data_IF_404442535582
#
_entry.id   IF_404442535582
#
_cell.length_a   1.000
_cell.length_b   1.000
_cell.length_c   1.000
_cell.angle_alpha   90.00
_cell.angle_beta   90.00
_cell.angle_gamma   90.00
#
_symmetry.space_group_name_H-M   'P 1'
#
loop_
_entity.id
_entity.type
_entity.pdbx_description
1 polymer ?
#
# COMPACT_ATOMS: atom_id res chain seq x y z
N UNK A 1 15.45 5.58 10.05
CA UNK A 1 14.55 6.37 10.25
C UNK A 1 14.04 6.26 8.58
N UNK A 2 13.26 6.17 7.95
CA UNK A 2 11.88 6.39 6.99
C UNK A 2 11.86 7.58 6.90
N UNK A 3 11.67 8.13 6.06
CA UNK A 3 10.87 9.38 4.82
C UNK A 3 9.90 8.69 4.15
N UNK A 4 8.82 9.05 4.01
CA UNK A 4 7.56 9.14 3.38
C UNK A 4 7.33 9.95 2.64
N UNK A 5 7.02 9.93 0.87
CA UNK A 5 6.40 10.47 0.30
C UNK A 5 4.85 10.08 0.20
N UNK A 6 4.22 10.56 -0.15
CA UNK A 6 2.45 10.25 -1.00
C UNK A 6 2.37 10.76 -1.58
N UNK A 7 2.74 10.49 -2.90
CA UNK A 7 2.44 10.79 -4.30
C UNK A 7 0.97 10.83 -4.76
N UNK A 8 0.29 9.71 -4.50
CA UNK A 8 -1.08 9.76 -4.73
C UNK A 8 -2.27 9.45 -3.79
N UNK A 9 -3.16 10.40 -3.73
CA UNK A 9 -4.00 10.06 -2.48
C UNK A 9 -5.16 10.61 -2.93
N UNK A 10 -6.07 8.78 -3.16
CA UNK A 10 -7.36 9.12 -3.66
C UNK A 10 -8.61 8.41 -2.38
N UNK A 11 -9.98 8.58 -2.51
CA UNK A 11 -10.96 8.72 -1.64
C UNK A 11 -10.53 6.65 -1.03
N UNK A 12 -10.02 5.81 -2.01
CA UNK A 12 -9.76 4.38 -1.70
C UNK A 12 -8.44 3.58 -1.99
N UNK A 13 -7.48 4.77 -3.03
CA UNK A 13 -5.92 4.55 -2.79
C UNK A 13 -5.18 5.49 -2.59
N UNK A 14 -4.74 4.96 -1.77
CA UNK A 14 -3.47 5.68 -1.63
C UNK A 14 -2.15 5.18 -1.89
N UNK A 15 -0.66 5.75 -2.84
CA UNK A 15 0.27 5.16 -2.78
C UNK A 15 1.38 6.05 -1.89
N UNK A 16 2.60 5.36 -1.56
CA UNK A 16 3.31 5.98 -0.58
C UNK A 16 4.92 5.44 -0.92
N UNK A 17 5.91 6.20 -1.45
CA UNK A 17 7.18 6.07 -1.67
C UNK A 17 7.80 5.77 -0.40
N UNK A 18 8.64 5.12 0.13
CA UNK A 18 8.92 4.99 1.38
C UNK A 18 11.08 4.97 0.82
N UNK A 19 11.46 6.20 1.25
CA UNK A 19 12.73 6.17 1.43
C UNK A 19 13.32 5.69 2.62
N UNK A 20 14.40 5.43 2.58
CA UNK A 20 15.98 5.07 3.63
C UNK A 20 17.26 5.37 3.20
N UNK A 21 17.95 6.10 3.59
CA UNK A 21 19.59 6.49 3.37
C UNK A 21 19.19 7.17 1.75
N UNK A 22 18.28 8.07 1.87
CA UNK A 22 18.74 8.66 0.47
C UNK A 22 17.79 7.79 -0.81
N UNK A 23 17.40 6.64 -0.33
CA UNK A 23 16.88 5.88 -1.70
C UNK A 23 15.38 5.46 -1.67
N UNK A 24 14.89 5.74 -2.96
CA UNK A 24 13.24 4.41 -2.75
C UNK A 24 13.57 2.88 -2.40
N UNK A 25 13.07 2.42 -1.19
CA UNK A 25 13.34 1.24 -0.41
C UNK A 25 12.29 0.31 -0.87
N UNK A 26 11.17 0.96 -0.98
CA UNK A 26 9.77 0.16 -1.67
C UNK A 26 8.65 1.04 -2.05
N UNK A 27 7.70 1.19 -3.07
CA UNK A 27 6.16 1.50 -2.54
C UNK A 27 4.94 0.75 -2.09
N UNK A 28 4.54 1.40 -0.89
CA UNK A 28 3.16 0.88 -0.47
C UNK A 28 1.81 1.22 -0.95
N UNK A 29 1.17 0.66 -1.29
CA UNK A 29 -0.25 0.59 -1.89
C UNK A 29 -0.85 0.76 -0.74
N UNK A 30 -2.08 1.53 -0.28
CA UNK A 30 -3.07 1.31 0.47
C UNK A 30 -4.87 1.12 -0.10
N UNK A 31 -5.17 0.24 -0.13
CA UNK A 31 -7.00 0.20 -0.93
C UNK A 31 -7.56 0.01 0.62
N UNK A 32 -8.48 1.10 0.33
CA UNK A 32 -9.63 0.63 1.27
C UNK A 32 -10.93 0.10 0.64
N UNK A 33 -10.77 -0.94 0.72
CA UNK A 33 -12.15 -2.06 0.28
C UNK A 33 -13.08 -1.30 0.58
N UNK A 34 -13.76 -0.73 1.89
CA UNK A 34 -15.18 -0.50 2.38
C UNK A 34 -16.03 -1.34 2.52
N UNK A 35 -15.60 -2.73 2.53
CA UNK A 35 -16.08 -3.87 2.76
C UNK A 35 -15.53 -4.79 4.04
N UNK A 36 -16.08 -5.46 4.44
CA UNK A 36 -16.04 -6.94 5.77
C UNK A 36 -14.60 -7.93 4.34
N UNK A 37 -13.95 -7.88 5.02
CA UNK A 37 -12.83 -9.23 4.21
C UNK A 37 -13.70 -10.07 3.77
N UNK A 38 -13.31 -10.87 2.64
CA UNK A 38 -13.46 -12.02 2.03
C UNK A 38 -13.40 -13.20 2.83
N UNK A 39 -13.70 -14.55 2.15
CA UNK A 39 -13.87 -15.36 2.98
C UNK A 39 -12.42 -16.03 2.66
N UNK A 40 -11.81 -15.78 1.43
CA UNK A 40 -10.00 -16.22 1.48
C UNK A 40 -9.64 -15.09 2.24
N UNK A 41 -9.90 -13.70 2.52
CA UNK A 41 -9.01 -12.74 3.31
C UNK A 41 -9.13 -13.56 4.73
N UNK A 42 -9.61 -14.13 4.82
CA UNK A 42 -9.93 -15.37 6.21
C UNK A 42 -8.52 -15.70 6.71
N UNK A 43 -8.32 -16.30 5.45
CA UNK A 43 -6.83 -17.38 5.44
C UNK A 43 -5.76 -16.55 5.21
N UNK A 44 -5.30 -15.07 5.75
CA UNK A 44 -4.45 -14.26 5.59
C UNK A 44 -4.45 -13.84 6.74
N UNK A 45 -2.71 -13.53 7.25
CA UNK A 45 -2.43 -13.07 8.90
C UNK A 45 -2.94 -11.63 8.45
N UNK A 46 -3.47 -11.05 9.45
CA UNK A 46 -2.88 -11.67 10.52
C UNK A 46 -4.70 -12.20 11.44
N UNK A 47 -6.01 -11.79 9.90
CA UNK A 47 -7.23 -12.26 10.06
C UNK A 47 -7.36 -14.08 10.27
N UNK A 48 -6.50 -14.57 9.91
CA UNK A 48 -7.00 -16.46 9.89
C UNK A 48 -6.26 -16.53 11.45
N UNK A 49 -5.64 -15.68 12.46
CA UNK A 49 -5.48 -15.84 14.18
C UNK A 49 -6.53 -15.34 14.95
N UNK A 50 -7.89 -14.92 14.10
CA UNK A 50 -8.71 -14.23 15.17
C UNK A 50 -9.67 -15.16 15.44
N UNK A 51 -10.62 -14.74 16.51
CA UNK A 51 -12.14 -15.39 17.00
C UNK A 51 -13.37 -14.73 15.62
N UNK A 52 -14.10 -15.95 15.78
CA UNK A 52 -15.20 -15.36 14.96
C UNK A 52 -16.08 -14.07 15.23
N UNK A 53 -16.10 -13.68 16.63
CA UNK A 53 -16.60 -12.67 17.78
C UNK A 53 -15.38 -11.02 16.93
N UNK A 54 -14.28 -11.38 17.02
CA UNK A 54 -13.41 -10.34 16.60
C UNK A 54 -13.41 -9.71 14.87
N UNK A 55 -13.62 -11.46 13.76
CA UNK A 55 -13.69 -11.37 13.20
C UNK A 55 -14.83 -10.02 12.78
N UNK A 56 -16.61 -10.84 13.14
CA UNK A 56 -17.56 -10.28 12.95
C UNK A 56 -17.57 -8.88 13.38
N UNK A 57 -16.81 -8.18 14.11
CA UNK A 57 -17.12 -6.93 14.18
C UNK A 57 -16.15 -5.75 13.17
N UNK A 58 -15.18 -6.59 12.72
CA UNK A 58 -14.45 -5.88 11.44
C UNK A 58 -15.61 -5.57 10.33
N UNK A 59 -15.52 -4.03 10.18
CA UNK A 59 -16.31 -3.80 9.24
C UNK A 59 -15.42 -3.29 7.97
N UNK A 60 -14.70 -3.19 7.62
CA UNK A 60 -13.55 -2.23 6.84
C UNK A 60 -12.07 -3.12 6.96
N UNK A 61 -11.46 -3.31 5.59
CA UNK A 61 -10.28 -4.20 5.21
C UNK A 61 -9.25 -3.50 4.71
N UNK A 62 -8.18 -2.85 5.15
CA UNK A 62 -7.20 -2.25 4.31
C UNK A 62 -6.57 -3.56 3.62
N UNK A 63 -6.56 -3.67 2.15
CA UNK A 63 -5.28 -3.92 1.89
C UNK A 63 -3.67 -3.56 1.41
N UNK A 64 -2.98 -3.93 1.89
CA UNK A 64 -1.34 -2.95 2.03
C UNK A 64 -0.36 -3.97 1.37
N UNK A 65 -0.48 -3.54 -0.35
CA UNK A 65 0.96 -4.15 -0.92
C UNK A 65 2.31 -3.68 -0.62
N UNK A 66 3.32 -3.92 -0.51
CA UNK A 66 4.31 -3.88 -0.54
C UNK A 66 5.59 -3.84 -2.25
N UNK A 67 5.65 -3.15 -2.45
CA UNK A 67 6.40 -3.18 -3.71
C UNK A 67 7.46 -2.68 -4.14
N UNK A 68 8.34 -3.17 -4.52
CA UNK A 68 9.99 -3.57 -4.92
C UNK A 68 10.69 -3.94 -5.90
N UNK A 69 11.51 -3.43 -6.08
CA UNK A 69 12.64 -3.82 -7.70
C UNK A 69 13.09 -5.40 -6.68
N UNK A 70 13.61 -5.31 -5.90
CA UNK A 70 13.86 -6.80 -5.18
C UNK A 70 13.23 -7.31 -3.98
N UNK A 71 13.71 -8.50 -3.43
CA UNK A 71 12.78 -8.69 -1.83
C UNK A 71 13.57 -8.21 -1.24
N UNK A 72 12.77 -7.18 -0.18
CA UNK A 72 13.14 -6.86 1.04
C UNK A 72 13.77 -7.56 2.01
N UNK A 73 14.96 -7.34 2.77
CA UNK A 73 15.95 -7.85 4.06
C UNK A 73 14.54 -7.84 5.46
N UNK A 74 15.03 -8.99 5.96
CA UNK A 74 13.49 -8.58 7.12
C UNK A 74 13.14 -7.76 7.96
N UNK A 75 14.91 -6.92 8.44
CA UNK A 75 14.56 -5.86 9.20
C UNK A 75 13.77 -4.88 8.47
N UNK A 76 14.07 -4.21 7.18
CA UNK A 76 13.62 -3.41 6.33
C UNK A 76 12.00 -3.55 6.42
N UNK A 77 11.44 -5.23 6.00
CA UNK A 77 9.98 -5.59 5.41
C UNK A 77 9.38 -5.54 6.70
N UNK A 78 9.68 -5.89 8.17
CA UNK A 78 9.06 -5.49 9.35
C UNK A 78 9.05 -4.10 10.03
N UNK A 79 10.15 -3.24 9.24
CA UNK A 79 10.28 -2.07 9.53
C UNK A 79 9.05 -1.15 8.83
N UNK A 80 8.71 -1.89 7.36
CA UNK A 80 7.24 -0.94 6.62
C UNK A 80 5.99 -1.66 7.18
N UNK A 81 6.25 -3.13 7.54
CA UNK A 81 4.85 -3.61 7.86
C UNK A 81 4.25 -3.15 9.16
N UNK A 82 5.14 -2.84 10.09
CA UNK A 82 4.68 -2.48 10.86
C UNK A 82 4.00 -0.68 11.55
N UNK A 83 4.96 0.11 10.56
CA UNK A 83 4.65 1.21 10.47
C UNK A 83 3.29 1.00 9.92
N UNK A 84 2.98 0.88 8.44
CA UNK A 84 1.68 0.69 7.84
C UNK A 84 0.75 -0.18 8.36
N UNK A 85 0.68 -1.02 9.14
CA UNK A 85 -0.02 -1.71 10.07
C UNK A 85 -0.34 -0.13 11.52
N UNK A 86 0.33 0.28 12.45
CA UNK A 86 -0.25 1.00 12.97
C UNK A 86 -0.72 1.97 12.14
N UNK A 87 -0.14 2.51 11.29
CA UNK A 87 -0.74 3.76 10.27
C UNK A 87 -2.08 3.38 9.63
N UNK A 88 -2.76 2.28 9.61
CA UNK A 88 -3.79 2.12 9.00
C UNK A 88 -5.06 1.78 10.14
N UNK A 89 -4.51 0.95 11.39
CA UNK A 89 -5.07 0.80 12.47
C UNK A 89 -5.33 1.40 13.43
N UNK A 90 -6.78 2.40 13.14
CA UNK A 90 -7.13 3.07 14.26
C UNK A 90 -8.17 3.32 14.36
N UNK A 91 -9.07 2.17 14.40
CA UNK A 91 -9.90 1.67 15.61
C UNK A 91 -10.20 0.22 15.33
N UNK A 92 -11.14 -0.58 15.55
CA UNK A 92 -11.32 -1.54 16.38
C UNK A 92 -12.32 -2.32 15.38
N UNK A 93 -13.00 -1.43 14.27
CA UNK A 93 -13.59 -1.96 13.26
C UNK A 93 -12.55 -2.47 11.80
N UNK A 94 -11.75 -1.74 11.91
CA UNK A 94 -10.99 -2.22 10.72
C UNK A 94 -9.63 -3.25 11.08
N UNK A 95 -9.35 -3.78 10.24
CA UNK A 95 -8.19 -4.46 9.72
C UNK A 95 -7.54 -4.51 8.38
N UNK A 96 -6.26 -5.10 7.96
CA UNK A 96 -5.63 -4.67 7.15
C UNK A 96 -5.15 -6.30 6.86
N UNK A 97 -4.84 -6.50 5.72
CA UNK A 97 -3.85 -7.78 5.19
C UNK A 97 -2.77 -6.66 4.41
N UNK A 98 -1.71 -7.67 4.70
CA UNK A 98 0.29 -7.20 4.01
C UNK A 98 0.07 -8.28 2.71
N UNK A 99 0.43 -7.78 1.54
CA UNK A 99 1.33 -8.58 1.11
C UNK A 99 2.48 -7.53 0.04
N UNK A 100 3.63 -8.95 -0.04
CA UNK A 100 4.54 -8.29 -0.76
C UNK A 100 4.77 -8.30 -1.99
N UNK A 101 5.03 -7.64 -2.91
CA UNK A 101 5.41 -8.08 -4.46
C UNK A 101 6.61 -7.78 -4.90
N UNK A 102 7.27 -8.25 -6.17
CA UNK A 102 8.80 -8.19 -6.63
C UNK A 102 8.69 -7.64 -7.97
N UNK A 103 8.88 -6.76 -8.29
CA UNK A 103 8.21 -5.96 -9.60
C UNK A 103 10.11 -5.48 -10.75
N UNK A 104 10.83 -6.16 -11.07
CA UNK A 104 11.49 -6.07 -11.19
C UNK A 104 12.13 -4.61 -12.42
N UNK A 105 13.02 -4.71 -12.37
CA UNK A 105 13.03 -2.73 -12.84
C UNK A 105 12.10 -1.55 -12.80
N UNK A 106 11.68 -2.53 -11.45
CA UNK A 106 10.51 -0.96 -10.95
C UNK A 106 10.93 0.37 -11.59
N UNK A 107 12.04 0.66 -10.75
CA UNK A 107 12.58 2.30 -10.84
C UNK A 107 13.46 2.47 -12.18
N UNK A 108 13.69 1.37 -12.83
CA UNK A 108 15.00 1.58 -14.55
C UNK A 108 13.78 1.51 -15.19
N UNK A 109 12.56 1.50 -15.85
CA UNK A 109 11.57 2.02 -16.47
C UNK A 109 11.23 3.56 -16.25
N UNK A 110 11.62 4.42 -17.35
CA UNK A 110 11.53 5.63 -17.83
C UNK A 110 9.71 5.86 -18.45
N UNK A 111 8.55 5.50 -17.48
CA UNK A 111 7.59 6.13 -18.01
C UNK A 111 7.11 7.44 -18.02
N UNK A 112 6.16 7.78 -18.85
CA UNK A 112 5.73 8.70 -19.75
C UNK A 112 5.29 9.71 -18.39
N UNK A 113 4.75 9.33 -17.40
CA UNK A 113 4.13 10.17 -16.13
C UNK A 113 3.75 9.14 -15.03
N UNK A 114 4.10 9.80 -14.03
CA UNK A 114 3.54 9.38 -12.58
C UNK A 114 1.95 8.54 -12.65
N UNK A 115 1.45 8.98 -13.52
CA UNK A 115 -0.17 8.02 -13.52
C UNK A 115 0.10 6.71 -14.26
N UNK A 116 1.32 6.47 -15.40
CA UNK A 116 1.46 5.21 -16.19
C UNK A 116 2.59 4.48 -15.05
N UNK A 117 3.53 5.18 -14.35
CA UNK A 117 4.34 4.48 -13.72
C UNK A 117 3.39 3.40 -12.06
N UNK A 118 2.53 4.41 -11.72
CA UNK A 118 1.21 3.93 -10.49
C UNK A 118 0.26 2.64 -11.10
N UNK A 119 -0.24 3.23 -12.70
CA UNK A 119 -1.01 1.79 -12.81
C UNK A 119 -0.06 0.54 -13.42
N UNK A 120 1.06 0.85 -13.93
CA UNK A 120 1.92 -0.54 -13.79
C UNK A 120 1.97 -1.26 -12.60
N UNK A 121 2.16 -0.80 -11.38
CA UNK A 121 2.09 -1.26 -10.42
C UNK A 121 1.27 -1.75 -9.51
N UNK A 122 0.01 -1.03 -10.03
CA UNK A 122 -1.59 -1.89 -9.71
C UNK A 122 -1.76 -2.72 -10.61
N UNK A 123 -1.11 -2.71 -11.80
CA UNK A 123 -1.54 -4.24 -12.76
C UNK A 123 -0.94 -5.25 -12.05
N UNK A 124 0.08 -4.98 -11.77
CA UNK A 124 0.98 -5.79 -10.93
C UNK A 124 0.90 -6.21 -10.00
N UNK A 125 0.04 -6.04 -9.02
CA UNK A 125 -1.13 -6.23 -7.97
C UNK A 125 -2.02 -6.53 -8.10
N UNK A 126 -2.61 -6.73 -9.30
CA UNK A 126 -3.84 -7.22 -9.61
C UNK A 126 -4.84 -6.16 -9.48
N UNK A 127 -4.76 -4.63 -9.33
CA UNK A 127 -5.70 -3.84 -8.56
C UNK A 127 -6.09 -2.96 -10.03
N UNK A 128 -7.27 -2.24 -9.85
CA UNK A 128 -7.45 -1.35 -10.86
C UNK A 128 -6.72 -0.12 -11.38
N UNK A 129 -6.76 0.23 -12.87
CA UNK A 129 -6.43 1.26 -12.65
C UNK A 129 -7.02 2.44 -12.40
N UNK A 130 -6.20 3.78 -12.06
CA UNK A 130 -6.75 5.03 -12.18
C UNK A 130 -6.88 5.53 -13.38
N UNK A 131 -8.17 5.91 -13.47
CA UNK A 131 -8.76 6.42 -14.93
C UNK A 131 -8.35 8.13 -15.22
N UNK A 132 -8.33 8.98 -14.17
CA UNK A 132 -8.44 10.51 -14.42
C UNK A 132 -8.15 11.00 -13.06
N UNK A 133 -7.07 12.15 -13.21
CA UNK A 133 -6.67 12.57 -11.84
C UNK A 133 -7.75 14.29 -11.57
N UNK A 134 -8.18 14.77 -10.83
CA UNK A 134 -8.58 16.03 -10.68
C UNK A 134 -6.94 16.83 -10.05
N UNK A 135 -6.55 17.57 -11.02
CA UNK A 135 -5.69 18.06 -10.81
C UNK A 135 -5.12 19.16 -9.72
N UNK A 136 -6.61 19.75 -9.27
CA UNK A 136 -6.47 20.38 -7.81
C UNK A 136 -6.53 19.73 -6.58
N UNK A 137 -6.14 18.33 -6.66
CA UNK A 137 -6.20 18.07 -5.28
C UNK A 137 -4.39 17.76 -5.19
N UNK A 138 -3.58 18.07 -6.08
CA UNK A 138 -2.32 17.64 -5.67
C UNK A 138 -1.60 18.92 -5.53
N UNK A 139 -1.47 18.79 -4.11
CA UNK A 139 0.27 19.22 -3.61
C UNK A 139 1.29 19.01 -4.32
N UNK A 140 1.43 20.04 -5.90
CA UNK A 140 2.80 19.45 -6.28
C UNK A 140 4.24 19.28 -5.43
N UNK A 141 4.71 18.17 -5.72
CA UNK A 141 5.71 18.34 -5.10
C UNK A 141 7.20 18.47 -5.34
N UNK A 142 6.76 20.28 -5.73
CA UNK A 142 7.76 20.45 -6.23
C UNK A 142 8.53 21.32 -4.77
N UNK A 143 9.93 20.97 -4.70
CA UNK A 143 11.08 21.06 -3.42
C UNK A 143 10.41 22.57 -3.10
N UNK A 144 10.57 22.55 -2.31
CA UNK A 144 10.63 23.96 -1.14
C UNK A 144 11.23 23.17 -0.03
#
# INVERSE_FOLDING_TARGET
MIRLNRPLKLRDLEIFSVMKDHRILCYVIIEDTRKPFTEEDRKLEPLCDMDEEDIQAILNVFHISIISDETLNEEDLTLVKSYFAEFVNNTNLTNFITREYVQKDLYAVDDEDDITFFNRMLRHIGSDDVKEFDDRHWMYLSQD
#
